data_IF_344065098902
#
_entry.id   IF_344065098902
#
_cell.length_a   1.000
_cell.length_b   1.000
_cell.length_c   1.000
_cell.angle_alpha   90.00
_cell.angle_beta   90.00
_cell.angle_gamma   90.00
#
_symmetry.space_group_name_H-M   'P 1'
#
loop_
_entity.id
_entity.type
_entity.pdbx_description
1 polymer ?
#
# COMPACT_ATOMS: atom_id res chain seq x y z
N UNK A 1 -2.59 -16.56 11.30
CA UNK A 1 -1.58 -15.19 11.43
C UNK A 1 0.14 -16.14 12.09
N UNK A 2 1.11 -16.09 10.79
CA UNK A 2 1.87 -16.98 10.54
C UNK A 2 3.14 -16.31 12.28
N UNK A 3 4.05 -16.98 12.70
CA UNK A 3 5.11 -17.03 13.88
C UNK A 3 6.06 -15.95 13.98
N UNK A 4 5.41 -14.53 13.11
CA UNK A 4 6.27 -13.29 12.67
C UNK A 4 5.42 -11.98 12.90
N UNK A 5 4.40 -12.03 12.85
CA UNK A 5 3.48 -11.09 12.81
C UNK A 5 4.02 -10.47 11.14
N UNK A 6 2.62 -9.33 10.59
CA UNK A 6 3.18 -8.37 9.62
C UNK A 6 4.24 -7.61 10.22
N UNK A 7 5.11 -7.15 9.71
CA UNK A 7 6.04 -6.34 9.63
C UNK A 7 5.75 -5.26 8.93
N UNK A 8 5.17 -3.82 9.29
CA UNK A 8 4.57 -2.71 8.47
C UNK A 8 5.43 -2.47 6.99
N UNK A 9 5.60 -2.60 6.17
CA UNK A 9 6.31 -2.30 5.21
C UNK A 9 5.98 -1.15 3.90
N UNK A 10 6.79 0.31 4.03
CA UNK A 10 6.66 1.38 3.42
C UNK A 10 6.86 1.55 1.77
N UNK A 11 7.52 0.32 1.45
CA UNK A 11 8.26 0.42 0.43
C UNK A 11 7.26 0.68 -1.09
N UNK A 12 7.65 1.02 -2.04
CA UNK A 12 6.89 1.48 -3.15
C UNK A 12 6.59 -0.19 -3.73
N UNK A 13 7.22 -0.92 -3.52
CA UNK A 13 7.08 -2.56 -4.22
C UNK A 13 6.50 -3.31 -3.57
N UNK A 14 5.91 -3.21 -2.09
CA UNK A 14 5.27 -3.73 -1.61
C UNK A 14 3.86 -3.57 -1.62
N UNK A 15 3.71 -1.39 -1.50
CA UNK A 15 2.46 -0.87 -1.60
C UNK A 15 2.03 -0.89 -2.84
N UNK A 16 2.76 -1.07 -4.03
CA UNK A 16 1.92 -1.52 -5.47
C UNK A 16 1.59 -3.17 -5.50
N UNK A 17 2.14 -3.80 -5.09
CA UNK A 17 1.88 -5.34 -4.88
C UNK A 17 0.43 -5.89 -4.38
N UNK A 18 0.26 -5.30 -2.93
CA UNK A 18 -0.83 -5.32 -2.02
C UNK A 18 -2.03 -4.51 -2.33
N UNK A 19 -1.69 -3.48 -3.53
CA UNK A 19 -2.70 -2.67 -3.78
C UNK A 19 -2.91 -3.70 -5.16
N UNK A 20 -2.24 -4.47 -6.06
CA UNK A 20 -3.14 -5.14 -7.05
C UNK A 20 -3.55 -6.52 -6.65
N UNK A 21 -3.08 -7.11 -5.51
CA UNK A 21 -3.82 -8.03 -4.50
C UNK A 21 -5.21 -7.50 -4.49
N UNK A 22 -5.33 -6.44 -3.79
CA UNK A 22 -6.45 -5.91 -3.23
C UNK A 22 -7.22 -5.95 -4.16
N UNK A 23 -7.03 -4.91 -4.99
CA UNK A 23 -8.07 -4.98 -6.67
C UNK A 23 -8.27 -6.17 -7.15
N UNK A 24 -7.55 -6.98 -6.90
CA UNK A 24 -8.08 -8.17 -7.19
C UNK A 24 -8.85 -9.12 -6.91
N UNK A 25 -8.84 -9.01 -5.35
CA UNK A 25 -9.83 -10.03 -4.21
C UNK A 25 -11.37 -9.06 -4.19
N UNK A 26 -11.29 -8.15 -4.58
CA UNK A 26 -12.70 -6.73 -4.59
C UNK A 26 -12.89 -7.01 -6.11
N UNK A 27 -12.60 -7.81 -6.85
CA UNK A 27 -12.89 -7.57 -7.91
C UNK A 27 -13.43 -6.16 -8.88
N UNK A 28 -12.30 -5.24 -8.43
CA UNK A 28 -12.77 -3.57 -9.26
C UNK A 28 -11.33 -3.11 -9.43
N UNK A 29 -11.30 -2.24 -10.31
CA UNK A 29 -10.08 -1.55 -10.80
C UNK A 29 -10.07 -0.49 -9.84
N UNK A 30 -10.44 0.16 -8.97
CA UNK A 30 -10.43 1.25 -8.30
C UNK A 30 -10.70 1.35 -7.02
N UNK A 31 -10.09 1.87 -6.08
CA UNK A 31 -10.25 1.83 -4.50
C UNK A 31 -10.56 3.38 -3.84
N UNK A 32 -11.96 3.79 -3.06
CA UNK A 32 -12.20 5.15 -3.00
C UNK A 32 -11.31 5.52 -1.99
N UNK A 33 -10.97 5.13 -1.05
CA UNK A 33 -9.94 4.79 0.43
C UNK A 33 -8.62 3.93 0.30
N UNK A 34 -7.66 3.72 0.05
CA UNK A 34 -6.55 3.56 0.00
C UNK A 34 -6.05 3.38 1.47
N UNK A 35 -5.60 3.08 2.40
CA UNK A 35 -5.22 3.77 3.73
C UNK A 35 -3.74 2.70 4.26
N UNK A 36 -2.56 3.13 4.70
CA UNK A 36 -1.51 2.56 5.10
C UNK A 36 -1.96 2.13 6.95
N UNK A 37 -1.83 0.70 7.00
CA UNK A 37 -2.21 0.08 8.08
C UNK A 37 -1.49 0.09 9.34
N UNK A 38 -0.58 0.56 9.15
CA UNK A 38 0.87 0.98 10.09
C UNK A 38 2.05 1.53 9.43
N UNK A 39 2.49 2.58 10.05
CA UNK A 39 3.52 3.69 9.76
C UNK A 39 4.90 2.29 9.32
N UNK A 40 5.44 2.46 8.84
CA UNK A 40 6.85 1.78 8.59
C UNK A 40 8.00 2.65 9.28
N UNK A 41 8.65 2.43 10.31
CA UNK A 41 9.61 3.33 11.18
C UNK A 41 10.93 3.08 10.34
N UNK A 42 10.87 2.22 9.18
CA UNK A 42 12.60 2.21 8.34
C UNK A 42 12.45 2.90 6.87
N UNK A 43 10.95 3.57 6.68
CA UNK A 43 10.65 4.57 5.67
C UNK A 43 10.22 5.68 5.86
N UNK A 44 11.04 6.70 5.44
CA UNK A 44 10.58 7.82 5.69
C UNK A 44 9.03 8.22 5.33
N UNK A 45 7.89 8.90 5.83
CA UNK A 45 6.37 9.16 5.61
C UNK A 45 6.79 9.78 3.96
N UNK A 46 7.15 10.71 3.90
CA UNK A 46 7.14 11.29 2.63
C UNK A 46 7.27 10.56 1.54
N UNK A 47 8.55 9.25 1.78
CA UNK A 47 8.21 8.64 0.40
C UNK A 47 7.37 7.48 0.17
N UNK A 48 6.81 6.98 1.16
CA UNK A 48 5.08 5.99 1.37
C UNK A 48 4.36 6.50 0.70
N UNK A 49 4.37 8.01 1.25
CA UNK A 49 3.49 9.23 0.68
C UNK A 49 3.26 10.09 -0.77
N UNK A 50 4.38 9.66 -1.40
CA UNK A 50 4.91 10.72 -2.71
C UNK A 50 4.36 8.57 -3.43
N UNK A 51 4.63 7.48 -2.79
CA UNK A 51 3.87 6.36 -3.85
C UNK A 51 2.72 6.28 -3.91
N UNK A 52 1.49 6.81 -2.01
CA UNK A 52 0.32 7.12 -2.52
C UNK A 52 -0.53 7.74 -3.73
N UNK A 53 0.39 9.35 -3.33
CA UNK A 53 0.28 10.12 -4.28
C UNK A 53 0.10 9.68 -5.96
N UNK A 54 1.05 9.13 -6.34
CA UNK A 54 1.20 8.51 -7.55
C UNK A 54 0.11 7.43 -8.06
N UNK A 55 -0.39 6.77 -7.32
CA UNK A 55 -1.36 5.83 -6.94
C UNK A 55 -2.75 6.28 -7.57
N UNK A 56 -2.74 7.48 -6.83
CA UNK A 56 -4.35 8.47 -7.39
C UNK A 56 -4.05 9.40 -8.22
N UNK A 57 -2.66 9.67 -9.12
CA UNK A 57 -2.71 10.21 -9.98
C UNK A 57 -2.71 9.28 -11.27
N UNK A 58 -2.43 7.62 -11.20
CA UNK A 58 -2.56 6.95 -11.93
C UNK A 58 -4.30 6.25 -12.08
N UNK A 59 -5.07 6.56 -11.14
CA UNK A 59 -6.84 6.57 -10.77
C UNK A 59 -6.93 5.00 -10.77
N UNK A 60 -5.83 4.45 -9.44
CA UNK A 60 -6.06 3.38 -8.78
C UNK A 60 -7.03 3.76 -7.63
#
# INVERSE_FOLDING_TARGET
MGPNGLVPCGKESTIRSQLADSLQRLDTDYIDLYYMHRMDPSTPIEETMAVLKALVEEGK
#
